data_IF_090588765723
#
_entry.id   IF_090588765723
#
_cell.length_a   1.000
_cell.length_b   1.000
_cell.length_c   1.000
_cell.angle_alpha   90.00
_cell.angle_beta   90.00
_cell.angle_gamma   90.00
#
_symmetry.space_group_name_H-M   'P 1'
#
loop_
_entity.id
_entity.type
_entity.pdbx_description
1 polymer ?
#
# COMPACT_ATOMS: atom_id res chain seq x y z
N UNK A 1 -12.85 -0.32 7.54
CA UNK A 1 -12.24 -1.14 9.17
C UNK A 1 -13.16 -2.75 9.15
N UNK A 2 -14.19 -3.06 8.65
CA UNK A 2 -14.45 -4.43 8.55
C UNK A 2 -13.65 -5.56 7.65
N UNK A 3 -13.17 -4.90 6.49
CA UNK A 3 -12.19 -6.03 5.80
C UNK A 3 -11.03 -6.32 6.79
N UNK A 4 -10.42 -4.91 6.96
CA UNK A 4 -8.96 -5.72 7.93
C UNK A 4 -9.59 -6.60 8.92
N UNK A 5 -10.51 -6.79 9.67
CA UNK A 5 -10.70 -7.56 10.89
C UNK A 5 -10.58 -9.23 10.12
N UNK A 6 -11.34 -8.97 8.46
CA UNK A 6 -12.00 -10.44 7.87
C UNK A 6 -10.48 -10.99 8.04
N UNK A 7 -9.63 -10.00 7.14
CA UNK A 7 -8.06 -10.84 6.85
C UNK A 7 -7.63 -11.52 8.37
N UNK A 8 -7.64 -10.52 8.73
CA UNK A 8 -7.13 -10.82 10.44
C UNK A 8 -7.67 -12.21 10.80
N UNK A 9 -8.77 -12.09 10.79
CA UNK A 9 -9.63 -13.45 11.40
C UNK A 9 -8.95 -14.66 10.69
N UNK A 10 -9.23 -14.49 9.65
CA UNK A 10 -8.83 -15.95 8.62
C UNK A 10 -7.50 -16.19 8.83
N UNK A 11 -6.45 -15.32 8.63
CA UNK A 11 -4.87 -15.43 8.62
C UNK A 11 -4.62 -15.66 9.86
N UNK A 12 -5.54 -15.16 11.17
CA UNK A 12 -4.91 -15.55 12.39
C UNK A 12 -4.66 -17.10 12.15
N UNK A 13 -5.80 -18.10 12.37
CA UNK A 13 -5.65 -19.29 11.75
C UNK A 13 -4.96 -20.61 10.76
N UNK A 14 -5.01 -19.70 9.54
CA UNK A 14 -4.89 -20.19 8.27
C UNK A 14 -2.95 -20.03 8.07
N UNK A 15 -2.95 -20.64 7.05
CA UNK A 15 -1.08 -20.32 6.16
C UNK A 15 -0.94 -19.03 5.63
N UNK A 16 0.06 -18.54 6.32
CA UNK A 16 0.75 -16.63 5.32
C UNK A 16 0.90 -17.31 4.17
N UNK A 17 0.71 -16.21 3.39
CA UNK A 17 0.81 -16.10 2.00
C UNK A 17 2.54 -15.66 1.03
N UNK A 18 3.10 -15.15 2.32
CA UNK A 18 4.78 -15.10 2.01
C UNK A 18 4.79 -14.17 0.53
N UNK A 19 3.70 -13.16 0.44
CA UNK A 19 4.18 -12.42 -1.02
C UNK A 19 4.27 -13.05 -2.33
N UNK A 20 3.49 -14.39 -2.11
CA UNK A 20 3.34 -15.14 -3.46
C UNK A 20 2.32 -15.27 -4.17
N UNK A 21 1.35 -14.04 -3.64
CA UNK A 21 0.60 -13.23 -4.56
C UNK A 21 0.90 -12.27 -5.18
N UNK A 22 2.01 -11.70 -5.08
CA UNK A 22 2.52 -10.62 -5.57
C UNK A 22 4.07 -10.74 -6.05
N UNK A 23 4.99 -10.44 -5.49
CA UNK A 23 6.53 -9.89 -6.06
C UNK A 23 7.13 -11.35 -6.06
N UNK A 24 6.16 -12.47 -5.34
CA UNK A 24 7.43 -13.51 -4.81
C UNK A 24 6.32 -14.89 -5.59
N UNK A 25 5.41 -14.47 -6.64
CA UNK A 25 4.74 -16.08 -7.26
C UNK A 25 5.51 -16.63 -8.17
N UNK A 26 6.61 -16.35 -8.35
CA UNK A 26 7.56 -17.08 -9.24
C UNK A 26 8.85 -18.00 -8.05
N UNK A 27 8.61 -17.76 -6.85
CA UNK A 27 9.60 -18.23 -6.01
C UNK A 27 8.83 -19.38 -4.82
N UNK A 28 7.79 -18.29 -4.35
CA UNK A 28 6.55 -19.46 -3.50
C UNK A 28 5.16 -19.79 -3.90
N UNK A 29 5.29 -20.94 -4.10
CA UNK A 29 3.83 -21.46 -4.26
C UNK A 29 3.08 -20.97 -3.67
N UNK A 30 1.34 -20.58 -4.19
CA UNK A 30 0.58 -19.91 -3.55
C UNK A 30 -0.33 -20.85 -2.64
N UNK A 31 -0.04 -20.90 -1.21
CA UNK A 31 -1.04 -22.01 -0.45
C UNK A 31 -2.61 -22.07 -1.16
N UNK A 32 -3.16 -20.86 -1.46
CA UNK A 32 -4.41 -20.95 -1.97
C UNK A 32 -4.72 -20.81 -3.55
N UNK A 33 -5.80 -21.55 -3.91
CA UNK A 33 -6.13 -21.66 -5.18
C UNK A 33 -6.63 -20.74 -6.24
N UNK A 34 -7.18 -19.54 -5.26
CA UNK A 34 -7.60 -18.75 -5.71
C UNK A 34 -7.30 -17.30 -5.12
N UNK A 35 -7.67 -16.19 -5.77
CA UNK A 35 -7.38 -14.97 -5.03
C UNK A 35 -7.68 -14.50 -3.76
N UNK A 36 -6.85 -14.04 -3.27
CA UNK A 36 -7.21 -14.02 -1.67
C UNK A 36 -8.44 -13.16 -1.16
N UNK A 37 -8.28 -11.51 -2.14
CA UNK A 37 -9.46 -11.11 -1.99
C UNK A 37 -10.85 -11.94 -2.08
N UNK A 38 -11.43 -12.78 -3.13
CA UNK A 38 -11.86 -13.34 -3.60
C UNK A 38 -12.50 -14.81 -2.41
N UNK A 39 -11.40 -15.71 -1.88
CA UNK A 39 -11.55 -16.14 -0.45
C UNK A 39 -11.71 -15.59 0.28
N UNK A 40 -11.55 -14.31 0.65
CA UNK A 40 -12.07 -13.40 1.87
C UNK A 40 -13.50 -12.96 2.02
N UNK A 41 -13.93 -13.25 0.32
CA UNK A 41 -15.32 -12.43 -0.33
C UNK A 41 -16.30 -14.45 -0.38
N UNK A 42 -15.89 -15.44 -0.33
CA UNK A 42 -16.43 -16.45 -0.35
C UNK A 42 -16.89 -17.00 0.72
N UNK A 43 -16.14 -16.59 1.86
CA UNK A 43 -15.74 -17.46 2.82
C UNK A 43 -17.19 -16.21 4.21
N UNK A 44 -16.98 -14.87 3.88
CA UNK A 44 -17.55 -13.82 4.73
C UNK A 44 -18.63 -13.20 4.49
N UNK A 45 -18.52 -13.45 2.77
CA UNK A 45 -20.22 -13.02 1.74
C UNK A 45 -20.53 -13.91 1.31
N UNK A 46 -20.09 -15.29 1.21
CA UNK A 46 -21.06 -16.59 0.53
C UNK A 46 -21.09 -16.04 -1.36
N UNK A 47 -20.01 -15.24 -1.60
CA UNK A 47 -20.29 -14.87 -2.93
C UNK A 47 -18.51 -14.82 -3.47
N UNK A 48 -18.31 -15.77 -4.17
CA UNK A 48 -16.80 -15.64 -5.23
C UNK A 48 -16.90 -14.89 -5.77
N UNK A 49 -17.67 -14.14 -5.99
CA UNK A 49 -17.04 -12.87 -7.17
C UNK A 49 -17.10 -11.56 -6.38
N UNK A 50 -17.03 -11.71 -5.06
CA UNK A 50 -16.59 -10.30 -4.09
C UNK A 50 -15.36 -10.27 -4.19
N UNK A 51 -14.95 -8.69 -4.68
CA UNK A 51 -13.36 -8.95 -4.17
C UNK A 51 -13.10 -7.67 -3.43
N UNK A 52 -12.78 -8.46 -1.83
CA UNK A 52 -12.71 -8.04 -0.49
C UNK A 52 -11.19 -7.31 -0.76
N UNK A 53 -11.19 -5.99 -1.22
CA UNK A 53 -10.26 -5.32 -0.93
C UNK A 53 -9.58 -4.87 1.06
N UNK A 54 -8.17 -5.09 0.79
CA UNK A 54 -7.58 -4.19 1.91
C UNK A 54 -6.52 -3.37 2.13
N UNK A 55 -6.50 -2.80 3.16
CA UNK A 55 -4.99 -1.35 3.18
C UNK A 55 -4.19 -2.91 3.76
N UNK A 56 -2.65 -1.96 3.51
CA UNK A 56 -1.56 -2.67 3.65
C UNK A 56 -1.53 -2.93 4.91
N UNK A 57 -1.62 -2.58 6.02
CA UNK A 57 -1.54 -2.94 7.81
C UNK A 57 -2.04 -4.47 7.19
N UNK A 58 -3.26 -4.86 6.87
CA UNK A 58 -4.26 -6.29 7.26
C UNK A 58 -3.33 -7.31 5.99
N UNK A 59 -2.89 -6.66 4.73
CA UNK A 59 -2.42 -7.28 3.50
C UNK A 59 -0.98 -7.65 4.06
N UNK A 60 0.14 -7.00 5.30
CA UNK A 60 1.21 -7.18 5.65
C UNK A 60 0.63 -8.54 6.53
N UNK A 61 -0.27 -8.50 7.39
CA UNK A 61 -0.37 -9.61 8.29
C UNK A 61 -0.87 -10.52 8.00
N UNK A 62 -1.52 -10.77 6.65
CA UNK A 62 -1.60 -12.06 5.48
C UNK A 62 -0.33 -12.26 4.76
N UNK A 63 0.56 -11.61 5.02
CA UNK A 63 1.73 -12.31 4.38
C UNK A 63 2.54 -12.90 5.19
N UNK A 64 3.13 -12.03 6.52
CA UNK A 64 3.61 -12.35 7.41
C UNK A 64 3.41 -11.93 9.25
N UNK A 65 1.78 -12.02 9.30
CA UNK A 65 1.49 -11.93 10.53
C UNK A 65 1.78 -10.69 11.27
N UNK A 66 2.21 -10.95 12.71
CA UNK A 66 2.75 -9.49 13.07
C UNK A 66 4.18 -8.22 12.98
N UNK A 67 4.90 -9.63 12.50
CA UNK A 67 6.43 -9.21 12.03
C UNK A 67 6.32 -8.74 10.64
N UNK A 68 5.13 -9.09 9.94
CA UNK A 68 4.74 -8.31 8.65
C UNK A 68 4.16 -7.11 8.89
N UNK A 69 3.50 -6.83 9.92
CA UNK A 69 2.57 -5.29 10.31
C UNK A 69 3.98 -4.20 10.45
N UNK A 70 5.06 -5.16 11.49
CA UNK A 70 6.03 -4.07 11.62
C UNK A 70 7.03 -3.76 10.60
N UNK A 71 7.37 -4.78 10.12
CA UNK A 71 8.46 -4.72 8.92
C UNK A 71 7.82 -3.96 7.60
N UNK A 72 6.44 -3.77 7.25
CA UNK A 72 5.96 -2.98 5.83
C UNK A 72 5.56 -1.54 6.61
N UNK A 73 5.45 -1.13 8.13
CA UNK A 73 5.45 0.07 8.82
C UNK A 73 6.63 0.91 8.19
N UNK A 74 7.33 0.12 8.82
CA UNK A 74 8.81 0.42 9.18
C UNK A 74 9.07 0.93 7.54
N UNK A 75 8.84 0.21 6.67
CA UNK A 75 9.17 0.73 5.16
C UNK A 75 8.43 1.27 5.02
N UNK A 76 6.95 1.64 5.14
CA UNK A 76 6.03 2.72 5.04
C UNK A 76 6.71 4.40 5.35
N UNK A 77 7.24 3.92 6.52
CA UNK A 77 8.20 5.19 7.57
C UNK A 77 9.22 5.82 6.24
N UNK A 78 10.13 4.35 5.98
CA UNK A 78 11.28 5.16 5.05
C UNK A 78 10.52 6.17 3.67
N UNK A 79 10.05 5.70 2.97
CA UNK A 79 9.18 5.65 1.87
C UNK A 79 8.38 7.33 2.42
N UNK A 80 8.07 7.07 3.14
CA UNK A 80 7.81 8.81 4.00
C UNK A 80 8.51 9.73 4.40
N UNK A 81 9.11 9.16 4.82
CA UNK A 81 11.25 10.18 5.13
C UNK A 81 11.41 10.82 4.10
N UNK A 82 11.41 9.73 3.06
CA UNK A 82 12.10 10.42 1.73
C UNK A 82 11.41 10.80 0.83
N UNK A 83 10.06 11.07 0.85
CA UNK A 83 8.76 11.65 0.10
C UNK A 83 9.03 13.13 0.89
N UNK A 84 9.16 13.00 2.05
CA UNK A 84 9.07 14.37 2.88
C UNK A 84 10.59 15.37 2.64
N UNK A 85 11.56 14.65 2.90
CA UNK A 85 12.96 14.81 2.42
C UNK A 85 13.13 15.69 0.59
N UNK A 86 12.31 15.10 -0.39
CA UNK A 86 12.07 15.23 -1.52
C UNK A 86 11.34 16.83 -1.52
N UNK A 87 10.32 16.51 -0.49
CA UNK A 87 9.16 17.91 -0.95
C UNK A 87 9.57 19.09 -0.28
N UNK A 88 10.35 18.76 0.73
CA UNK A 88 10.88 20.10 1.20
C UNK A 88 11.44 21.75 0.67
N UNK A 89 11.90 21.14 -0.54
CA UNK A 89 12.04 22.46 -1.30
C UNK A 89 10.74 22.96 -2.84
N UNK A 90 9.66 22.13 -2.02
CA UNK A 90 8.62 22.40 -3.10
C UNK A 90 7.27 23.16 -2.45
N UNK A 91 6.66 23.66 -2.92
CA UNK A 91 4.91 23.93 -2.96
C UNK A 91 4.30 23.10 -2.81
N UNK A 92 3.71 23.88 -1.40
CA UNK A 92 2.74 22.51 -0.53
C UNK A 92 1.68 22.38 -1.86
N UNK A 93 1.30 22.92 -2.80
CA UNK A 93 0.16 22.27 -3.67
C UNK A 93 0.66 21.71 -4.26
N UNK A 94 1.50 21.90 -4.95
CA UNK A 94 2.34 20.59 -5.61
C UNK A 94 2.92 19.11 -4.64
N UNK A 95 2.81 19.77 -3.77
CA UNK A 95 3.05 17.88 -2.43
C UNK A 95 1.56 17.27 -2.38
N UNK A 96 0.96 18.52 -1.78
CA UNK A 96 -0.69 17.74 -1.78
C UNK A 96 -1.43 16.92 -3.22
N UNK A 97 -1.11 17.50 -4.31
CA UNK A 97 -1.62 17.15 -5.60
C UNK A 97 -0.97 16.14 -5.69
N UNK A 98 0.24 15.62 -5.52
CA UNK A 98 1.11 14.52 -6.42
C UNK A 98 1.10 12.90 -4.89
N UNK A 99 0.59 13.82 -3.69
CA UNK A 99 0.79 12.87 -2.67
C UNK A 99 -0.41 12.41 -2.39
N UNK A 100 -1.64 13.16 -2.56
CA UNK A 100 -3.00 12.42 -1.30
C UNK A 100 -3.64 11.36 -2.08
N UNK A 101 -3.54 11.59 -3.58
CA UNK A 101 -4.79 9.36 -4.20
C UNK A 101 -3.30 8.69 -3.88
N UNK A 102 -2.33 8.38 -4.22
CA UNK A 102 -1.45 7.79 -4.32
C UNK A 102 -0.95 6.74 -2.81
N UNK A 103 -1.02 7.93 -2.01
CA UNK A 103 -0.61 7.53 -0.20
C UNK A 103 -1.97 7.07 0.14
N UNK A 104 -3.09 8.24 0.30
CA UNK A 104 -4.84 7.26 0.51
C UNK A 104 -4.90 6.11 -0.02
N UNK A 105 -4.71 5.60 -1.49
CA UNK A 105 -4.65 4.56 -1.82
C UNK A 105 -4.25 2.82 -0.89
N UNK A 106 -3.09 3.38 0.19
CA UNK A 106 -2.98 2.45 1.08
C UNK A 106 -4.01 2.15 2.28
N UNK A 107 -5.06 2.88 2.18
CA UNK A 107 -6.44 2.07 2.98
C UNK A 107 -6.99 0.73 2.08
N UNK A 108 -6.58 1.00 0.97
CA UNK A 108 -7.36 -0.06 0.37
C UNK A 108 -6.74 -1.07 -0.87
N UNK A 109 -5.13 -0.62 -0.64
CA UNK A 109 -3.84 -1.84 -1.19
C UNK A 109 -3.23 -2.04 -0.23
N UNK A 110 -1.91 -3.13 -1.10
CA UNK A 110 -1.11 -3.65 -0.83
C UNK A 110 0.40 -2.41 -0.72
N UNK A 111 0.86 -2.26 0.14
CA UNK A 111 2.10 -0.90 0.26
C UNK A 111 3.16 -1.62 -1.32
N UNK A 112 3.65 -2.72 -1.52
CA UNK A 112 4.50 -3.37 -2.86
C UNK A 112 3.69 -2.68 -4.15
N UNK A 113 2.34 -2.83 -4.10
CA UNK A 113 1.41 -2.88 -5.28
C UNK A 113 1.24 -1.15 -5.32
N UNK A 114 0.62 -0.66 -4.63
CA UNK A 114 0.72 1.05 -4.46
C UNK A 114 2.19 2.14 -4.19
N UNK A 115 2.78 1.01 -4.31
CA UNK A 115 4.46 1.70 -4.62
C UNK A 115 4.68 1.42 -6.02
N UNK A 116 4.79 0.06 -6.71
CA UNK A 116 5.43 0.31 -8.22
C UNK A 116 3.76 0.36 -9.08
N UNK A 117 2.39 0.44 -8.48
CA UNK A 117 1.49 0.45 -9.79
C UNK A 117 0.33 1.26 -9.54
N UNK A 118 0.39 2.14 -8.46
CA UNK A 118 -0.68 2.96 -7.34
C UNK A 118 -0.18 4.22 -7.07
N UNK A 119 0.99 4.56 -8.05
CA UNK A 119 1.61 5.64 -8.10
C UNK A 119 2.37 6.37 -7.03
N UNK A 120 2.87 5.77 -6.23
CA UNK A 120 3.46 6.31 -5.29
C UNK A 120 4.59 6.73 -6.02
N UNK A 121 5.14 6.06 -6.56
CA UNK A 121 6.77 5.90 -7.67
C UNK A 121 6.62 7.43 -8.82
N UNK A 122 5.36 7.06 -9.29
CA UNK A 122 5.38 8.40 -9.91
C UNK A 122 5.09 9.54 -9.54
N UNK A 123 4.60 9.73 -7.86
CA UNK A 123 4.72 11.32 -7.05
C UNK A 123 5.95 11.15 -7.21
N UNK A 124 6.94 10.30 -6.78
CA UNK A 124 8.22 10.87 -6.17
C UNK A 124 8.89 11.00 -7.80
N UNK A 125 8.50 10.51 -8.88
CA UNK A 125 9.13 11.27 -10.29
C UNK A 125 8.30 12.47 -10.51
N UNK A 126 7.42 13.10 -10.24
CA UNK A 126 6.65 13.87 -10.17
C UNK A 126 7.51 14.81 -9.35
N UNK A 127 7.72 14.83 -8.20
CA UNK A 127 8.26 16.08 -7.09
C UNK A 127 10.14 15.98 -7.67
N UNK A 128 10.65 15.03 -7.96
CA UNK A 128 11.87 15.11 -8.70
C UNK A 128 11.88 16.37 -9.69
N UNK A 129 11.28 16.05 -10.69
CA UNK A 129 10.62 16.41 -11.76
C UNK A 129 10.75 18.04 -12.26
N UNK A 130 9.41 18.20 -11.15
CA UNK A 130 8.63 19.34 -11.01
C UNK A 130 9.73 20.50 -10.15
N UNK A 131 10.25 20.83 -10.44
CA UNK A 131 11.53 22.05 -9.64
C UNK A 131 10.40 23.29 -9.67
N UNK A 132 9.78 23.41 -8.74
CA UNK A 132 8.73 24.59 -8.25
C UNK A 132 9.54 25.26 -7.60
N UNK A 133 10.30 26.32 -7.95
CA UNK A 133 11.17 27.48 -7.10
C UNK A 133 10.18 28.04 -6.38
N UNK A 134 10.44 28.25 -4.82
CA UNK A 134 9.42 28.46 -4.49
C UNK A 134 9.22 29.90 -4.54
N UNK A 135 8.40 30.60 -5.49
CA UNK A 135 7.41 31.98 -6.03
C UNK A 135 8.42 33.15 -4.99
N UNK A 136 9.52 33.79 -5.31
CA UNK A 136 9.38 34.91 -4.86
C UNK A 136 8.07 36.06 -4.89
N UNK A 137 7.21 35.99 -4.22
CA UNK A 137 6.10 36.75 -3.99
C UNK A 137 5.92 36.92 -2.59
N UNK A 138 6.33 38.05 -1.62
CA UNK A 138 6.45 39.52 -2.14
C UNK A 138 6.73 40.57 -1.32
N UNK A 139 8.29 41.44 -2.06
CA UNK A 139 8.32 42.44 -1.61
C UNK A 139 7.95 43.39 -2.19
N UNK A 140 6.61 43.63 -1.36
CA UNK A 140 5.67 45.61 -2.10
C UNK A 140 4.87 46.06 -0.85
#
# INVERSE_FOLDING_TARGET
MKNHFLYYDFFSSNEKVYLSNSIFRFFIENPYPIPIPNLIGSIYYQNYDTWVNVGYLADAYMNFGFLGILLFSILLGIILKMFDTLSHEKGIELVIVTSFIPFFGLMSGALLTKLLTGGILLAFVLLILLVEKRGQKRLR
#
